data_IF_916836487826
#
_entry.id   IF_916836487826
#
_cell.length_a   1.000
_cell.length_b   1.000
_cell.length_c   1.000
_cell.angle_alpha   90.00
_cell.angle_beta   90.00
_cell.angle_gamma   90.00
#
_symmetry.space_group_name_H-M   'P 1'
#
loop_
_entity.id
_entity.type
_entity.pdbx_description
1 polymer ?
#
# COMPACT_ATOMS: atom_id res chain seq x y z
N UNK A 1 -39.27 51.33 -40.49
CA UNK A 1 -38.34 49.81 -40.35
C UNK A 1 -36.87 51.03 -40.31
N UNK A 2 -36.59 51.41 -39.27
CA UNK A 2 -35.52 52.23 -38.93
C UNK A 2 -34.27 51.62 -37.91
N UNK A 3 -33.20 51.13 -38.84
CA UNK A 3 -32.13 50.14 -38.46
C UNK A 3 -31.52 50.44 -37.71
N UNK A 4 -31.54 50.69 -36.60
CA UNK A 4 -30.33 51.03 -35.52
C UNK A 4 -28.91 49.89 -35.68
N UNK A 5 -28.24 50.57 -36.91
CA UNK A 5 -27.02 49.99 -36.65
C UNK A 5 -25.88 50.19 -35.47
N UNK A 6 -25.58 49.49 -34.02
CA UNK A 6 -24.89 49.90 -33.30
C UNK A 6 -24.04 48.73 -33.94
N UNK A 7 -22.94 49.50 -34.34
CA UNK A 7 -21.69 49.14 -34.70
C UNK A 7 -20.76 49.39 -34.04
N UNK A 8 -20.96 48.67 -32.44
CA UNK A 8 -19.54 48.72 -31.41
C UNK A 8 -18.17 48.48 -32.36
N UNK A 9 -17.59 49.52 -32.38
CA UNK A 9 -16.38 49.80 -32.77
C UNK A 9 -15.36 48.51 -32.17
N UNK A 10 -14.74 48.07 -32.94
CA UNK A 10 -13.04 47.17 -32.38
C UNK A 10 -12.81 47.36 -30.93
N UNK A 11 -12.35 49.11 -31.21
CA UNK A 11 -11.85 49.37 -29.63
C UNK A 11 -12.91 49.67 -28.89
N UNK A 12 -14.39 50.12 -29.29
CA UNK A 12 -15.00 50.29 -28.23
C UNK A 12 -15.12 48.55 -27.29
N UNK A 13 -15.53 47.26 -28.54
CA UNK A 13 -15.54 46.43 -27.55
C UNK A 13 -14.59 46.17 -26.86
N UNK A 14 -13.11 46.34 -27.31
CA UNK A 14 -12.25 45.62 -26.54
C UNK A 14 -11.84 46.84 -24.98
N UNK A 15 -12.52 47.72 -25.10
CA UNK A 15 -12.33 48.42 -23.72
C UNK A 15 -13.70 47.95 -22.99
N UNK A 16 -14.74 47.75 -23.59
CA UNK A 16 -16.05 47.06 -22.54
C UNK A 16 -15.83 46.03 -21.76
N UNK A 17 -14.66 44.77 -22.67
CA UNK A 17 -14.46 43.54 -22.47
C UNK A 17 -13.45 43.60 -21.21
N UNK A 18 -12.18 44.67 -21.45
CA UNK A 18 -11.53 45.22 -20.33
C UNK A 18 -11.90 45.16 -19.06
N UNK A 19 -13.35 46.54 -19.45
CA UNK A 19 -13.54 47.19 -18.07
C UNK A 19 -14.50 46.08 -17.40
N UNK A 20 -15.58 44.80 -18.02
CA UNK A 20 -16.52 43.55 -17.80
C UNK A 20 -15.21 42.64 -17.03
N UNK A 21 -14.25 42.30 -17.60
CA UNK A 21 -12.86 41.58 -17.13
C UNK A 21 -12.61 42.12 -16.06
N UNK A 22 -12.29 43.37 -15.82
CA UNK A 22 -11.98 44.09 -14.16
C UNK A 22 -13.17 44.02 -13.28
N UNK A 23 -13.69 44.07 -13.31
CA UNK A 23 -14.90 44.05 -12.72
C UNK A 23 -15.30 42.74 -12.03
N UNK A 24 -15.31 41.67 -13.31
CA UNK A 24 -15.22 40.41 -12.65
C UNK A 24 -13.91 39.61 -11.63
N UNK A 25 -12.77 40.77 -12.11
CA UNK A 25 -11.55 40.23 -10.89
C UNK A 25 -11.77 41.01 -9.96
N UNK A 26 -12.51 42.01 -9.67
CA UNK A 26 -12.74 43.10 -8.42
C UNK A 26 -13.82 42.00 -7.85
N UNK A 27 -14.69 41.79 -8.42
CA UNK A 27 -15.62 40.93 -7.29
C UNK A 27 -15.99 39.81 -6.88
N UNK A 28 -14.88 38.82 -7.48
CA UNK A 28 -13.78 37.72 -6.91
C UNK A 28 -12.92 38.36 -5.86
N UNK A 29 -12.31 38.92 -5.98
CA UNK A 29 -11.23 39.25 -5.11
C UNK A 29 -12.25 39.86 -3.86
N UNK A 30 -13.12 40.91 -3.87
CA UNK A 30 -14.13 40.95 -3.06
C UNK A 30 -15.20 40.11 -2.03
N UNK A 31 -15.07 39.06 -3.10
CA UNK A 31 -15.66 37.73 -2.31
C UNK A 31 -14.82 37.12 -1.38
N UNK A 32 -13.11 37.14 -2.00
CA UNK A 32 -12.24 36.19 -1.44
C UNK A 32 -11.69 36.86 -0.22
N UNK A 33 -12.49 38.80 -0.17
CA UNK A 33 -11.94 39.32 1.30
C UNK A 33 -11.96 38.84 2.76
N UNK A 34 -13.03 38.07 2.96
CA UNK A 34 -13.54 37.64 4.24
C UNK A 34 -12.83 36.22 4.29
N UNK A 35 -11.61 36.04 3.84
CA UNK A 35 -10.64 35.13 3.55
C UNK A 35 -9.43 35.30 3.80
N UNK A 36 -9.57 36.69 3.95
CA UNK A 36 -8.21 37.48 3.86
C UNK A 36 -8.54 38.36 5.44
N UNK A 37 -9.49 38.67 5.68
CA UNK A 37 -9.60 38.96 7.42
C UNK A 37 -8.23 38.52 8.28
N UNK A 38 -7.16 39.20 8.67
CA UNK A 38 -6.88 38.75 10.02
C UNK A 38 -7.78 38.25 10.77
N UNK A 39 -7.66 37.62 11.37
CA UNK A 39 -8.28 36.54 12.68
C UNK A 39 -7.67 37.31 13.97
N UNK A 40 -8.43 38.27 14.69
CA UNK A 40 -8.20 39.23 15.91
C UNK A 40 -8.31 38.15 17.10
N UNK A 41 -7.25 38.08 17.58
CA UNK A 41 -7.41 37.34 19.04
C UNK A 41 -6.77 38.49 20.05
N UNK A 42 -7.99 38.75 21.08
CA UNK A 42 -7.88 39.43 22.12
C UNK A 42 -6.66 39.49 22.79
N UNK A 43 -6.96 38.10 23.46
CA UNK A 43 -5.27 37.28 24.63
C UNK A 43 -5.55 35.97 23.86
N UNK A 44 -4.28 35.36 23.09
CA UNK A 44 -4.07 34.23 23.26
C UNK A 44 -3.59 33.33 24.23
N UNK A 45 -3.45 33.94 25.37
CA UNK A 45 -2.94 33.05 26.24
C UNK A 45 -4.56 32.82 27.26
N UNK A 46 -5.11 33.36 26.78
CA UNK A 46 -6.73 33.12 28.06
C UNK A 46 -7.72 32.30 27.26
N UNK A 47 -7.32 32.40 25.82
CA UNK A 47 -8.41 31.54 25.20
C UNK A 47 -7.65 30.92 23.66
N UNK A 48 -7.88 29.74 23.19
CA UNK A 48 -7.07 29.77 22.09
C UNK A 48 -8.49 29.38 21.55
N UNK A 49 -8.71 30.42 20.24
CA UNK A 49 -9.67 31.32 19.81
C UNK A 49 -10.67 29.78 18.52
N UNK A 50 -9.62 29.12 18.17
CA UNK A 50 -10.33 28.16 17.30
C UNK A 50 -9.43 26.75 17.19
N UNK A 51 -9.78 25.60 17.68
CA UNK A 51 -9.45 24.23 17.93
C UNK A 51 -10.01 23.11 16.88
N UNK A 52 -10.79 23.51 15.70
CA UNK A 52 -11.02 22.28 15.03
C UNK A 52 -10.39 22.21 14.29
N UNK A 53 -9.08 22.73 13.87
CA UNK A 53 -7.82 22.01 12.90
C UNK A 53 -7.46 20.92 13.63
N UNK A 54 -7.51 20.53 15.18
CA UNK A 54 -7.27 19.11 16.23
C UNK A 54 -8.12 18.18 15.62
N UNK A 55 -9.61 18.42 14.94
CA UNK A 55 -10.17 17.38 14.75
C UNK A 55 -9.39 16.68 13.63
N UNK A 56 -8.29 17.15 12.96
CA UNK A 56 -7.49 16.66 11.45
C UNK A 56 -6.81 15.45 12.30
N UNK A 57 -5.56 15.89 13.24
CA UNK A 57 -4.34 15.15 13.72
C UNK A 57 -5.64 14.11 15.27
N UNK A 58 -6.71 14.38 15.65
CA UNK A 58 -7.50 13.20 15.98
C UNK A 58 -8.31 12.43 14.61
N UNK A 59 -8.50 12.43 14.11
CA UNK A 59 -8.84 11.66 13.22
C UNK A 59 -7.82 10.87 12.13
N UNK A 60 -6.94 11.63 11.65
CA UNK A 60 -5.24 10.79 11.39
C UNK A 60 -4.93 9.62 12.83
N UNK A 61 -5.23 9.57 13.76
CA UNK A 61 -5.17 9.04 15.01
C UNK A 61 -6.48 8.10 15.10
N UNK A 62 -7.18 8.42 14.71
CA UNK A 62 -8.61 7.26 15.04
C UNK A 62 -8.33 6.07 14.22
N UNK A 63 -8.89 4.87 14.51
CA UNK A 63 -8.85 4.02 14.30
C UNK A 63 -10.17 3.13 13.93
N UNK A 64 -10.56 2.58 12.94
CA UNK A 64 -12.26 1.95 12.75
C UNK A 64 -11.98 0.39 13.34
N UNK A 65 -10.85 -0.32 13.11
CA UNK A 65 -10.60 -1.74 13.93
C UNK A 65 -9.35 -2.12 14.55
N UNK A 66 -9.57 -3.04 15.34
CA UNK A 66 -7.94 -3.52 15.66
C UNK A 66 -8.01 -5.08 15.62
N UNK A 67 -6.92 -5.28 15.50
CA UNK A 67 -6.40 -6.68 15.79
C UNK A 67 -5.57 -7.18 15.98
N UNK A 68 -5.07 -8.02 17.07
CA UNK A 68 -3.75 -8.90 17.58
C UNK A 68 -3.13 -9.58 16.44
N UNK A 69 -1.89 -9.85 16.67
CA UNK A 69 -1.20 -11.26 15.24
C UNK A 69 -0.21 -10.64 16.44
N UNK A 70 0.65 -12.59 15.74
CA UNK A 70 2.04 -12.83 16.27
C UNK A 70 3.20 -12.40 15.04
N UNK A 71 3.99 -11.26 15.39
CA UNK A 71 5.21 -10.85 14.56
C UNK A 71 6.50 -12.21 14.84
N UNK A 72 6.19 -12.79 13.86
CA UNK A 72 7.56 -14.25 14.38
C UNK A 72 8.12 -14.64 13.32
N UNK A 73 8.91 -13.85 12.98
CA UNK A 73 10.35 -13.77 11.71
C UNK A 73 11.40 -14.43 12.61
N UNK A 74 12.30 -15.07 12.20
CA UNK A 74 13.81 -15.80 13.13
C UNK A 74 14.41 -14.88 14.10
N UNK A 75 13.65 -13.85 14.87
CA UNK A 75 14.51 -13.03 15.42
C UNK A 75 14.44 -13.40 17.51
N UNK A 76 14.10 -14.38 17.23
CA UNK A 76 13.42 -14.98 18.79
C UNK A 76 12.15 -14.21 19.83
N UNK A 77 12.04 -13.03 19.26
CA UNK A 77 11.01 -12.55 20.21
C UNK A 77 9.94 -13.25 20.44
N UNK A 78 9.27 -13.32 18.82
CA UNK A 78 7.42 -13.75 19.18
C UNK A 78 6.83 -12.59 19.60
N UNK A 79 6.87 -11.44 18.97
CA UNK A 79 6.00 -10.02 19.32
C UNK A 79 4.26 -10.44 19.01
N UNK A 80 3.97 -10.24 20.40
CA UNK A 80 2.53 -9.92 20.24
C UNK A 80 1.99 -8.64 20.07
N UNK A 81 1.78 -8.17 19.08
CA UNK A 81 1.08 -7.34 18.26
C UNK A 81 0.18 -6.35 17.61
N UNK A 82 -0.10 -5.49 17.75
CA UNK A 82 -1.64 -5.21 17.62
C UNK A 82 -1.74 -4.10 16.18
N UNK A 83 -2.52 -4.49 15.14
CA UNK A 83 -2.55 -3.87 14.05
C UNK A 83 -3.50 -2.45 14.13
N UNK A 84 -3.64 -1.74 13.78
CA UNK A 84 -4.44 -0.93 13.79
C UNK A 84 -5.14 -0.71 12.36
N UNK A 85 -6.33 -0.32 11.92
CA UNK A 85 -6.98 -0.69 10.73
C UNK A 85 -7.70 0.70 10.58
N UNK A 86 -7.91 1.33 9.30
CA UNK A 86 -8.32 2.56 9.02
C UNK A 86 -8.63 2.89 7.32
N UNK A 87 -10.02 2.77 7.11
CA UNK A 87 -10.35 2.54 5.76
C UNK A 87 -10.15 1.20 4.91
N UNK A 88 -9.79 0.28 5.97
CA UNK A 88 -9.67 -1.63 5.36
C UNK A 88 -8.33 -1.61 5.17
N UNK A 89 -7.22 -0.17 5.76
CA UNK A 89 -5.64 -0.79 5.51
C UNK A 89 -5.18 -0.45 6.75
N UNK A 90 -4.09 -1.46 7.32
CA UNK A 90 -3.29 -1.47 8.74
C UNK A 90 -2.38 -0.27 8.28
N UNK A 91 -2.90 0.79 8.76
CA UNK A 91 -2.42 2.38 8.99
C UNK A 91 -1.29 2.36 10.17
N UNK A 92 -1.17 1.54 11.12
CA UNK A 92 -0.08 1.36 12.33
C UNK A 92 0.03 -0.05 12.60
N UNK A 93 1.29 -0.43 13.56
CA UNK A 93 1.33 -1.50 14.19
C UNK A 93 1.81 -1.07 15.66
N UNK A 94 1.15 -1.55 16.73
CA UNK A 94 1.90 -0.90 18.40
C UNK A 94 2.38 -2.56 19.18
N UNK A 95 2.64 -2.13 20.37
CA UNK A 95 2.49 -3.68 21.25
C UNK A 95 0.93 -3.37 21.44
N UNK A 96 0.76 -5.02 21.77
CA UNK A 96 -0.55 -5.11 22.26
C UNK A 96 -0.87 -4.45 23.92
N UNK A 97 0.01 -4.98 24.75
CA UNK A 97 -0.18 -4.30 25.75
C UNK A 97 -1.01 -5.24 27.05
N UNK A 98 -0.73 -7.11 25.63
CA UNK A 98 -1.48 -7.99 26.32
C UNK A 98 -0.56 -9.41 26.52
N UNK A 99 0.76 -9.26 26.54
CA UNK A 99 1.23 -10.34 27.06
C UNK A 99 0.76 -11.32 28.50
N UNK A 100 0.34 -10.43 29.01
CA UNK A 100 0.06 -11.27 30.74
C UNK A 100 -1.36 -11.73 30.34
N UNK A 101 -2.33 -11.33 29.17
CA UNK A 101 -3.53 -12.10 29.16
C UNK A 101 -3.16 -13.22 28.05
N UNK A 102 -2.10 -13.32 27.72
CA UNK A 102 -1.82 -14.58 26.51
C UNK A 102 -1.97 -15.81 27.36
N UNK A 103 -2.46 -16.81 26.80
CA UNK A 103 -2.38 -18.54 27.30
C UNK A 103 -2.26 -18.62 25.91
N UNK A 104 -1.19 -19.84 26.54
CA UNK A 104 -1.37 -21.20 25.61
C UNK A 104 -2.29 -22.20 25.71
N UNK A 105 -2.09 -23.48 24.78
CA UNK A 105 -3.52 -24.63 25.02
C UNK A 105 -3.01 -25.28 26.28
N UNK A 106 -2.10 -25.63 27.04
CA UNK A 106 -2.15 -25.98 28.66
C UNK A 106 -2.50 -24.82 29.96
N UNK A 107 -3.10 -23.35 29.10
CA UNK A 107 -3.34 -22.87 30.12
C UNK A 107 -1.90 -21.95 30.92
N UNK A 108 -1.09 -22.11 30.03
CA UNK A 108 0.17 -21.35 31.08
C UNK A 108 0.25 -20.04 29.96
N UNK A 109 0.12 -19.27 31.56
CA UNK A 109 0.03 -17.45 31.02
C UNK A 109 1.65 -16.78 31.10
N UNK A 110 2.39 -16.22 30.54
CA UNK A 110 3.32 -15.34 30.38
C UNK A 110 2.77 -13.72 31.00
N UNK A 111 4.09 -13.26 31.71
CA UNK A 111 4.10 -12.73 32.72
C UNK A 111 3.60 -11.10 32.21
N UNK A 112 3.17 -10.36 32.44
CA UNK A 112 3.03 -8.97 32.16
C UNK A 112 4.51 -7.42 31.85
N UNK A 113 5.40 -8.23 32.49
CA UNK A 113 6.96 -8.04 32.63
C UNK A 113 7.27 -8.09 30.97
N UNK A 114 6.66 -8.94 30.11
CA UNK A 114 7.42 -9.08 28.84
C UNK A 114 6.76 -7.85 27.66
N UNK A 115 5.57 -6.51 28.59
CA UNK A 115 5.64 -5.61 27.88
C UNK A 115 6.51 -4.44 27.63
N UNK A 116 6.36 -3.97 27.23
CA UNK A 116 6.00 -3.26 25.48
C UNK A 116 5.67 -4.56 23.90
N UNK A 117 6.64 -5.24 24.19
CA UNK A 117 8.09 -5.54 23.27
C UNK A 117 7.61 -5.51 22.08
N UNK A 118 7.78 -4.68 21.05
CA UNK A 118 8.22 -4.58 19.92
C UNK A 118 9.65 -3.92 19.48
N UNK A 119 9.73 -4.14 18.05
CA UNK A 119 11.54 -3.90 17.82
C UNK A 119 11.07 -2.70 16.56
N UNK A 120 12.35 -1.86 16.35
CA UNK A 120 11.60 -1.23 15.30
C UNK A 120 11.46 -1.70 13.60
N UNK A 121 11.74 -3.30 13.56
CA UNK A 121 11.40 -3.95 12.32
C UNK A 121 9.65 -4.64 12.44
N UNK A 122 9.00 -4.37 13.22
CA UNK A 122 7.90 -4.96 13.84
C UNK A 122 7.16 -4.19 13.70
N UNK A 123 7.33 -2.48 14.21
CA UNK A 123 6.81 -1.40 13.82
C UNK A 123 6.05 -0.89 12.38
N UNK A 124 7.10 -1.61 11.37
CA UNK A 124 7.11 -1.04 9.85
C UNK A 124 6.97 -2.14 8.93
N UNK A 125 6.15 -3.60 9.95
CA UNK A 125 5.95 -4.51 8.75
C UNK A 125 4.93 -4.65 7.94
N UNK A 126 4.02 -3.45 8.57
CA UNK A 126 2.86 -3.24 6.97
C UNK A 126 3.09 -2.68 5.98
N UNK A 127 4.62 -2.20 5.68
CA UNK A 127 5.17 -1.58 4.94
C UNK A 127 5.27 -2.86 3.85
N UNK A 128 5.65 -3.73 4.06
CA UNK A 128 5.98 -5.67 3.75
C UNK A 128 5.14 -5.65 2.84
N UNK A 129 3.37 -5.42 3.76
CA UNK A 129 2.50 -5.94 2.71
C UNK A 129 1.97 -4.92 2.37
N UNK A 130 2.39 -3.76 2.08
CA UNK A 130 1.81 -2.97 0.54
C UNK A 130 3.34 -2.62 0.09
N UNK A 131 3.91 -2.89 0.09
CA UNK A 131 5.30 -2.38 -1.04
C UNK A 131 5.12 -3.29 -2.29
N UNK A 132 6.38 -2.05 -3.00
CA UNK A 132 6.00 -2.76 -4.53
C UNK A 132 6.59 -4.24 -4.97
N UNK A 133 7.44 -4.81 -3.55
CA UNK A 133 8.44 -6.09 -3.59
C UNK A 133 7.56 -7.33 -3.40
N UNK A 134 5.73 -6.81 -3.03
CA UNK A 134 5.37 -7.86 -2.39
C UNK A 134 4.86 -8.73 -3.68
N UNK A 135 4.79 -10.39 -3.53
CA UNK A 135 4.14 -11.07 -4.79
C UNK A 135 3.04 -11.34 -4.58
N UNK A 136 2.33 -11.06 -5.65
CA UNK A 136 0.91 -10.85 -6.32
C UNK A 136 0.29 -12.16 -6.82
N UNK A 137 0.82 -13.27 -6.41
CA UNK A 137 0.34 -14.69 -7.10
C UNK A 137 1.65 -15.63 -7.25
N UNK A 138 1.20 -16.88 -8.14
CA UNK A 138 2.22 -17.84 -8.09
C UNK A 138 2.98 -17.08 -9.87
N UNK A 139 4.21 -16.65 -9.13
CA UNK A 139 5.52 -16.38 -10.30
C UNK A 139 6.12 -17.44 -10.97
N UNK A 140 6.41 -17.42 -12.20
CA UNK A 140 6.91 -19.20 -12.59
C UNK A 140 8.09 -18.23 -13.79
N UNK A 141 9.13 -18.73 -13.76
CA UNK A 141 10.42 -18.33 -14.39
C UNK A 141 10.00 -18.80 -15.81
N UNK A 142 10.49 -17.85 -16.84
CA UNK A 142 9.86 -18.68 -18.33
C UNK A 142 10.87 -19.47 -18.86
N UNK A 143 11.79 -19.93 -18.55
CA UNK A 143 12.93 -20.95 -19.02
C UNK A 143 12.39 -22.13 -18.40
N UNK A 144 12.00 -21.95 -17.24
CA UNK A 144 11.37 -23.18 -16.57
C UNK A 144 10.15 -24.09 -17.02
N UNK A 145 9.29 -22.88 -17.47
CA UNK A 145 7.82 -23.69 -18.37
C UNK A 145 8.18 -23.81 -19.40
N UNK A 146 8.62 -23.52 -20.14
CA UNK A 146 9.22 -23.45 -21.63
C UNK A 146 9.85 -24.97 -21.33
N UNK A 147 11.16 -25.15 -20.36
CA UNK A 147 11.19 -26.69 -20.22
C UNK A 147 10.27 -27.94 -20.09
N UNK A 148 9.16 -27.36 -19.24
CA UNK A 148 8.19 -28.17 -18.91
C UNK A 148 7.13 -28.41 -19.62
N UNK A 149 6.55 -27.69 -20.63
CA UNK A 149 5.64 -27.49 -21.77
C UNK A 149 6.10 -28.53 -22.83
N UNK A 150 7.76 -28.34 -22.64
CA UNK A 150 8.53 -29.15 -23.67
C UNK A 150 8.61 -30.84 -23.59
N UNK A 151 7.86 -31.14 -22.11
CA UNK A 151 7.87 -32.37 -21.89
C UNK A 151 9.17 -32.95 -21.36
N UNK A 152 9.70 -32.02 -20.86
CA UNK A 152 11.20 -32.08 -19.88
C UNK A 152 12.26 -32.73 -20.06
N UNK A 153 12.80 -32.01 -21.76
CA UNK A 153 13.51 -32.67 -21.94
C UNK A 153 15.01 -32.57 -21.82
N UNK A 154 15.80 -33.57 -21.76
CA UNK A 154 17.39 -33.37 -21.13
C UNK A 154 17.98 -34.35 -22.00
N UNK A 155 19.40 -33.35 -22.07
CA UNK A 155 20.57 -33.69 -22.84
C UNK A 155 21.87 -34.84 -22.26
N UNK A 156 22.24 -35.71 -22.96
CA UNK A 156 23.19 -36.73 -23.21
C UNK A 156 22.91 -37.54 -21.92
N UNK A 157 24.24 -38.06 -21.69
CA UNK A 157 24.45 -39.26 -20.43
C UNK A 157 23.93 -38.70 -19.03
N UNK A 158 24.08 -37.05 -18.90
CA UNK A 158 24.17 -36.24 -17.78
C UNK A 158 23.06 -36.24 -17.65
N UNK A 159 22.12 -36.49 -18.11
CA UNK A 159 20.29 -36.07 -17.45
C UNK A 159 20.11 -34.59 -17.02
N UNK A 160 20.82 -33.50 -18.20
CA UNK A 160 20.26 -32.23 -17.49
C UNK A 160 19.61 -31.41 -18.83
N UNK A 161 18.76 -30.31 -17.86
CA UNK A 161 17.88 -30.18 -19.48
C UNK A 161 18.93 -28.83 -19.94
N UNK A 162 18.64 -28.75 -20.95
CA UNK A 162 19.49 -27.89 -21.94
C UNK A 162 19.19 -26.29 -21.56
N UNK A 163 20.62 -25.80 -21.40
CA UNK A 163 21.31 -24.37 -21.00
C UNK A 163 20.12 -23.11 -21.41
N UNK A 164 19.36 -23.27 -22.20
CA UNK A 164 18.82 -22.58 -22.27
C UNK A 164 17.53 -22.16 -21.95
N UNK A 165 17.21 -23.56 -20.96
CA UNK A 165 16.39 -23.55 -20.35
C UNK A 165 16.96 -23.21 -18.33
N UNK A 166 18.13 -23.11 -18.09
CA UNK A 166 18.67 -22.75 -17.06
C UNK A 166 19.07 -21.11 -16.35
N UNK A 167 19.14 -20.30 -17.00
CA UNK A 167 19.11 -18.97 -17.10
C UNK A 167 18.27 -18.24 -15.76
N UNK A 168 18.82 -18.69 -14.57
CA UNK A 168 18.15 -18.44 -13.30
C UNK A 168 18.87 -16.97 -12.90
N UNK A 169 17.82 -15.97 -12.56
CA UNK A 169 18.47 -14.36 -12.62
C UNK A 169 17.95 -13.85 -13.33
N UNK A 170 18.70 -14.50 -14.90
CA UNK A 170 18.68 -13.45 -15.92
C UNK A 170 17.46 -13.42 -16.52
N UNK A 171 16.08 -14.12 -16.35
CA UNK A 171 14.78 -14.53 -17.16
C UNK A 171 13.56 -14.00 -16.50
N UNK A 172 12.82 -13.80 -16.84
CA UNK A 172 11.98 -12.69 -16.32
C UNK A 172 10.40 -13.65 -15.68
N UNK A 173 9.95 -13.66 -14.72
CA UNK A 173 8.63 -14.46 -14.42
C UNK A 173 7.48 -14.35 -15.28
N UNK A 174 6.52 -14.89 -14.83
CA UNK A 174 5.30 -14.85 -15.79
C UNK A 174 4.43 -15.00 -14.59
N UNK A 175 3.36 -14.15 -14.36
CA UNK A 175 2.38 -14.31 -13.20
C UNK A 175 1.54 -15.59 -13.92
N UNK A 176 0.95 -16.67 -13.44
CA UNK A 176 0.11 -17.39 -13.54
C UNK A 176 -1.07 -17.94 -12.57
N UNK A 177 -2.07 -18.56 -12.91
CA UNK A 177 -3.24 -18.98 -12.10
C UNK A 177 -2.62 -20.29 -11.69
N UNK A 178 -2.79 -19.86 -9.72
CA UNK A 178 -2.26 -21.04 -8.73
C UNK A 178 -2.81 -22.84 -9.55
N UNK A 179 -3.63 -23.05 -9.96
CA UNK A 179 -3.98 -24.31 -10.56
C UNK A 179 -2.76 -24.49 -11.38
N UNK A 180 -2.83 -23.71 -12.53
CA UNK A 180 -1.30 -24.57 -13.38
C UNK A 180 0.12 -24.30 -12.76
N UNK A 181 0.10 -23.13 -11.98
CA UNK A 181 1.59 -23.38 -11.11
C UNK A 181 1.46 -24.42 -10.15
N UNK A 182 0.84 -25.24 -9.65
CA UNK A 182 0.68 -26.46 -8.80
C UNK A 182 0.56 -27.33 -10.10
N UNK A 183 -0.05 -27.45 -11.04
CA UNK A 183 0.29 -28.62 -12.09
C UNK A 183 1.95 -28.56 -12.49
N UNK A 184 2.22 -27.74 -12.94
CA UNK A 184 3.64 -27.61 -13.24
C UNK A 184 4.40 -28.58 -12.20
N UNK A 185 4.41 -27.89 -11.26
CA UNK A 185 5.14 -28.46 -9.89
C UNK A 185 4.68 -29.70 -9.59
N UNK A 186 3.66 -30.16 -9.45
CA UNK A 186 3.47 -31.44 -9.56
C UNK A 186 3.89 -32.38 -10.51
N UNK A 187 3.87 -31.94 -12.19
CA UNK A 187 4.15 -32.56 -13.52
C UNK A 187 5.90 -33.03 -13.02
N UNK A 188 6.29 -31.68 -12.48
CA UNK A 188 7.82 -32.18 -12.17
C UNK A 188 8.69 -32.75 -11.39
N UNK A 189 7.78 -32.97 -9.89
CA UNK A 189 7.81 -33.85 -8.93
C UNK A 189 7.63 -35.47 -9.63
N UNK A 190 7.20 -35.57 -9.66
CA UNK A 190 6.50 -36.91 -10.94
C UNK A 190 7.63 -37.07 -11.97
N UNK A 191 7.52 -36.50 -12.85
CA UNK A 191 8.93 -36.42 -13.81
C UNK A 191 10.12 -36.54 -13.18
N UNK A 192 10.65 -36.02 -12.11
CA UNK A 192 11.91 -36.58 -11.34
C UNK A 192 11.89 -37.75 -10.90
N UNK A 193 10.73 -37.78 -9.92
CA UNK A 193 10.69 -39.37 -9.31
C UNK A 193 10.84 -40.70 -10.56
N UNK A 194 9.78 -40.42 -11.62
CA UNK A 194 9.57 -41.59 -12.61
C UNK A 194 11.31 -41.77 -12.96
N UNK A 195 11.69 -40.75 -13.40
CA UNK A 195 13.16 -40.41 -14.06
C UNK A 195 14.88 -40.81 -13.26
N UNK A 196 14.46 -40.99 -12.04
CA UNK A 196 15.06 -41.06 -11.00
C UNK A 196 14.67 -42.13 -9.79
N UNK A 197 13.50 -42.27 -9.34
CA UNK A 197 13.27 -43.41 -8.25
C UNK A 197 13.75 -44.67 -8.68
N UNK A 198 14.04 -45.12 -9.93
CA UNK A 198 14.81 -46.27 -10.50
C UNK A 198 13.61 -47.60 -10.26
N UNK A 199 13.40 -48.15 -11.20
CA UNK A 199 13.60 -49.55 -11.91
C UNK A 199 14.78 -49.16 -13.07
#
# INVERSE_FOLDING_TARGET
>A
MMEIKNNIGRRSFLKLSATAGLAVMANNAFAASPFLKPYVVDNPLKSYPNRDWEKVYRDMFHVDSEFIFLCAPNDTHNCLLKAHVKNDVVIRISPSYGYGDAEDMDGNRSSHRWEPRICNKGMVMNRKAYSDRRPKGAMVRTGFKAWAEAGYPRTGANGFPDQKYLQRGKEPFIKLPWTEAYALAAGVLENIARTYSGD
#
